data_IF_669090658438
#
_entry.id   IF_669090658438
#
_cell.length_a   1.000
_cell.length_b   1.000
_cell.length_c   1.000
_cell.angle_alpha   90.00
_cell.angle_beta   90.00
_cell.angle_gamma   90.00
#
_symmetry.space_group_name_H-M   'P 1'
#
loop_
_entity.id
_entity.type
_entity.pdbx_description
1 polymer ?
#
# COMPACT_ATOMS: atom_id res chain seq x y z
N UNK A 1 35.86 4.38 -14.35
CA UNK A 1 34.38 3.76 -14.49
C UNK A 1 34.66 2.26 -13.81
N UNK A 2 33.40 2.32 -12.14
CA UNK A 2 33.51 1.57 -11.13
C UNK A 2 33.94 2.44 -9.66
N UNK A 3 33.53 3.07 -9.21
CA UNK A 3 33.86 3.64 -8.03
C UNK A 3 32.20 4.83 -7.73
N UNK A 4 31.10 4.63 -8.17
CA UNK A 4 30.33 5.26 -7.94
C UNK A 4 29.48 5.25 -6.53
N UNK A 5 29.03 3.70 -7.11
CA UNK A 5 28.19 2.79 -6.25
C UNK A 5 28.58 2.43 -5.11
N UNK A 6 29.85 2.56 -4.18
CA UNK A 6 30.75 2.04 -3.42
C UNK A 6 30.54 3.44 -2.05
N UNK A 7 29.79 4.67 -2.34
CA UNK A 7 30.17 6.15 -2.29
C UNK A 7 28.10 6.19 -1.54
N UNK A 8 27.46 5.26 -1.67
CA UNK A 8 26.55 5.09 -1.26
C UNK A 8 27.04 4.78 0.19
N UNK A 9 28.03 5.62 1.18
CA UNK A 9 28.10 5.71 2.35
C UNK A 9 26.98 5.48 3.26
N UNK A 10 27.25 3.96 4.41
CA UNK A 10 26.76 3.59 4.99
C UNK A 10 27.24 4.30 6.17
N UNK A 11 26.84 5.62 6.36
CA UNK A 11 27.50 6.38 7.62
C UNK A 11 26.47 6.07 8.32
N UNK A 12 27.07 5.30 9.19
CA UNK A 12 26.39 5.00 10.95
C UNK A 12 26.76 5.77 11.85
N UNK A 13 25.95 6.93 12.53
CA UNK A 13 25.79 8.00 13.25
C UNK A 13 26.75 6.89 14.58
N UNK A 14 27.43 7.57 15.13
CA UNK A 14 28.47 6.76 16.38
C UNK A 14 27.36 7.15 17.78
N UNK A 15 26.32 8.22 17.74
CA UNK A 15 25.27 8.07 18.56
C UNK A 15 23.76 7.97 17.84
N UNK A 16 23.43 7.09 18.44
CA UNK A 16 22.01 6.37 18.15
C UNK A 16 20.87 7.19 17.79
N UNK A 17 20.65 8.34 18.82
CA UNK A 17 19.62 9.65 18.70
C UNK A 17 19.75 10.20 17.23
N UNK A 18 20.62 9.93 16.24
CA UNK A 18 20.87 10.44 14.72
C UNK A 18 19.92 9.73 14.08
N UNK A 19 19.22 8.56 14.57
CA UNK A 19 18.44 8.07 14.08
C UNK A 19 17.21 7.97 14.17
N UNK A 20 16.38 8.86 15.25
CA UNK A 20 15.39 9.18 15.69
C UNK A 20 14.89 9.57 14.66
N UNK A 21 15.15 10.76 13.78
CA UNK A 21 13.99 11.34 12.87
C UNK A 21 14.32 10.46 11.78
N UNK A 22 14.89 9.60 10.96
CA UNK A 22 14.81 8.39 10.21
C UNK A 22 13.48 7.50 10.75
N UNK A 23 13.65 7.26 11.90
CA UNK A 23 12.39 6.26 12.02
C UNK A 23 11.11 6.69 13.07
N UNK A 24 11.36 8.13 12.65
CA UNK A 24 10.04 9.20 12.79
C UNK A 24 9.32 9.03 11.16
N UNK A 25 9.97 9.14 10.17
CA UNK A 25 10.12 9.29 8.84
C UNK A 25 9.66 7.85 8.49
N UNK A 26 10.09 6.94 8.71
CA UNK A 26 9.56 5.50 8.39
C UNK A 26 8.78 5.01 9.00
N UNK A 27 8.20 5.54 10.49
CA UNK A 27 6.86 5.07 10.95
C UNK A 27 5.24 5.99 10.15
N UNK A 28 6.09 7.11 10.31
CA UNK A 28 4.89 7.29 9.76
C UNK A 28 4.17 7.55 7.90
N UNK A 29 5.50 6.67 7.28
CA UNK A 29 5.40 5.95 5.74
C UNK A 29 4.48 4.76 5.97
N UNK A 30 4.89 4.45 6.99
CA UNK A 30 4.46 2.57 7.55
C UNK A 30 2.99 3.19 7.63
N UNK A 31 2.71 3.82 8.83
CA UNK A 31 0.87 4.16 8.96
C UNK A 31 0.64 4.37 7.89
N UNK A 32 0.81 5.46 6.97
CA UNK A 32 0.37 6.02 5.85
C UNK A 32 0.17 4.85 4.63
N UNK A 33 0.81 3.83 4.68
CA UNK A 33 0.48 2.35 3.68
C UNK A 33 -0.21 2.10 4.53
N UNK A 34 0.03 1.41 5.35
CA UNK A 34 -1.48 0.53 5.99
C UNK A 34 -2.71 0.76 6.11
N UNK A 35 -2.86 2.29 6.52
CA UNK A 35 -3.85 2.73 6.00
C UNK A 35 -4.70 2.84 4.52
N UNK A 36 -3.55 3.27 3.83
CA UNK A 36 -3.89 3.57 2.46
C UNK A 36 -4.48 1.94 2.01
N UNK A 37 -3.44 1.08 2.34
CA UNK A 37 -3.57 -0.35 1.85
C UNK A 37 -5.65 -0.60 2.55
N UNK A 38 -5.65 -0.48 3.85
CA UNK A 38 -6.88 -0.64 4.45
C UNK A 38 -7.91 -0.13 4.13
N UNK A 39 -7.90 1.07 3.26
CA UNK A 39 -9.01 1.71 2.30
C UNK A 39 -9.29 1.12 0.83
N UNK A 40 -8.22 0.80 0.48
CA UNK A 40 -8.13 0.47 -1.06
C UNK A 40 -8.85 -0.69 -0.73
N UNK A 41 -9.18 -1.82 -0.45
CA UNK A 41 -9.72 -3.17 0.01
C UNK A 41 -10.94 -3.02 0.86
N UNK A 42 -10.83 -2.17 1.41
CA UNK A 42 -12.63 -1.45 1.60
C UNK A 42 -13.25 -1.16 0.27
N UNK A 43 -12.50 -0.38 -0.13
CA UNK A 43 -13.23 0.09 -1.59
C UNK A 43 -13.74 -0.82 -2.64
N UNK A 44 -12.33 -1.81 -2.91
CA UNK A 44 -12.53 -2.81 -3.77
C UNK A 44 -13.94 -3.91 -3.25
N UNK A 45 -14.00 -4.18 -1.64
CA UNK A 45 -14.89 -5.03 -1.14
C UNK A 45 -16.72 -4.24 -1.81
N UNK A 46 -16.97 -2.98 -1.82
CA UNK A 46 -17.55 -2.56 -1.96
C UNK A 46 -18.30 -2.74 -3.84
N UNK A 47 -16.97 -2.55 -4.47
CA UNK A 47 -17.16 -2.57 -6.04
C UNK A 47 -17.47 -3.69 -6.32
N UNK A 48 -16.42 -4.64 -5.68
CA UNK A 48 -17.04 -6.49 -5.89
C UNK A 48 -18.15 -6.68 -5.67
N UNK A 49 -18.91 -6.28 -4.55
CA UNK A 49 -20.59 -6.55 -4.00
C UNK A 49 -21.34 -5.79 -5.20
N UNK A 50 -21.22 -4.63 -5.70
CA UNK A 50 -21.64 -4.10 -6.92
C UNK A 50 -21.92 -5.24 -7.99
N UNK A 51 -20.61 -5.74 -8.44
CA UNK A 51 -20.31 -6.19 -9.45
C UNK A 51 -21.40 -7.42 -9.47
N UNK A 52 -20.77 -8.48 -8.28
CA UNK A 52 -22.09 -9.50 -8.18
C UNK A 52 -23.48 -9.09 -8.40
N UNK A 53 -24.06 -7.98 -7.75
CA UNK A 53 -25.16 -8.23 -7.82
C UNK A 53 -25.61 -7.81 -9.36
N UNK A 54 -24.99 -7.21 -9.88
CA UNK A 54 -25.26 -6.95 -11.40
C UNK A 54 -25.26 -8.08 -12.19
N UNK A 55 -24.33 -9.13 -11.73
CA UNK A 55 -24.21 -10.25 -12.88
C UNK A 55 -25.22 -11.36 -11.85
N UNK A 56 -25.98 -11.12 -10.77
CA UNK A 56 -27.23 -11.98 -10.43
C UNK A 56 -28.25 -11.53 -11.52
N UNK A 57 -28.47 -10.34 -11.19
CA UNK A 57 -29.73 -9.85 -11.95
C UNK A 57 -29.56 -9.97 -13.36
N UNK A 58 -28.69 -9.89 -14.34
CA UNK A 58 -28.28 -10.37 -15.81
C UNK A 58 -28.57 -11.95 -15.76
N UNK A 59 -27.71 -12.76 -14.85
CA UNK A 59 -28.50 -14.34 -15.29
C UNK A 59 -29.61 -14.71 -15.07
N UNK A 60 -29.95 -13.65 -13.82
CA UNK A 60 -31.80 -14.29 -13.79
C UNK A 60 -32.88 -13.47 -15.07
N UNK A 61 -32.11 -12.63 -15.58
CA UNK A 61 -33.15 -11.90 -16.80
C UNK A 61 -32.43 -12.62 -17.80
N UNK A 62 -31.84 -13.15 -18.69
CA UNK A 62 -31.12 -14.32 -19.37
C UNK A 62 -31.56 -15.69 -19.09
N UNK A 63 -32.16 -16.16 -17.87
CA UNK A 63 -32.88 -17.42 -17.75
C UNK A 63 -34.97 -16.79 -17.66
N UNK A 64 -34.96 -16.10 -17.99
CA UNK A 64 -36.38 -15.57 -18.01
C UNK A 64 -37.18 -15.52 -19.19
N UNK A 65 -35.78 -15.45 -20.04
CA UNK A 65 -35.94 -15.11 -21.97
C UNK A 65 -35.59 -16.12 -22.97
#
# INVERSE_FOLDING_TARGET
MESFVLQLFLYFPEDKSEYIPAAITCFIFLIGALITMRWIINVSKKEALKAKKLEEALLKKNDKN
#
